data_IF_710564898846
#
_entry.id   IF_710564898846
#
_cell.length_a   1.000
_cell.length_b   1.000
_cell.length_c   1.000
_cell.angle_alpha   90.00
_cell.angle_beta   90.00
_cell.angle_gamma   90.00
#
_symmetry.space_group_name_H-M   'P 1'
#
loop_
_entity.id
_entity.type
_entity.pdbx_description
1 polymer ?
#
# COMPACT_ATOMS: atom_id res chain seq x y z
N UNK A 1 -11.83 11.42 -19.11
CA UNK A 1 -11.13 10.40 -18.42
C UNK A 1 -12.08 10.86 -16.87
N UNK A 2 -12.21 10.02 -15.74
CA UNK A 2 -12.82 10.42 -14.38
C UNK A 2 -12.23 10.88 -13.60
N UNK A 3 -12.46 12.03 -12.65
CA UNK A 3 -10.90 12.93 -11.84
C UNK A 3 -10.77 11.54 -10.76
N UNK A 4 -9.67 11.43 -10.16
CA UNK A 4 -9.48 10.22 -9.46
C UNK A 4 -9.70 10.73 -7.88
N UNK A 5 -10.44 11.81 -7.87
CA UNK A 5 -11.06 12.23 -6.45
C UNK A 5 -12.82 11.33 -6.47
N UNK A 6 -13.35 11.21 -7.35
CA UNK A 6 -14.74 10.31 -7.50
C UNK A 6 -14.20 9.35 -7.92
N UNK A 7 -12.89 8.80 -8.20
CA UNK A 7 -12.43 6.96 -8.15
C UNK A 7 -12.60 6.46 -6.52
N UNK A 8 -12.04 7.69 -5.56
CA UNK A 8 -11.66 7.21 -3.92
C UNK A 8 -11.21 8.67 -3.94
N UNK A 9 -12.00 8.24 -2.37
CA UNK A 9 -11.72 9.57 -1.37
C UNK A 9 -11.16 8.90 -0.18
N UNK A 10 -10.57 10.11 0.95
CA UNK A 10 -10.08 9.18 2.09
C UNK A 10 -10.57 8.96 3.03
N UNK A 11 -12.05 8.74 2.90
CA UNK A 11 -13.13 8.33 3.89
C UNK A 11 -13.35 6.67 3.50
N UNK A 12 -13.21 6.67 1.82
CA UNK A 12 -13.61 5.09 1.87
C UNK A 12 -12.19 4.18 2.25
N UNK A 13 -13.17 3.10 2.98
CA UNK A 13 -13.05 2.07 3.54
C UNK A 13 -11.93 0.89 3.19
N UNK A 14 -10.97 0.61 3.25
CA UNK A 14 -10.24 -0.84 2.40
C UNK A 14 -9.38 -1.47 3.59
N UNK A 15 -9.42 -2.86 2.98
CA UNK A 15 -9.06 -4.19 3.45
C UNK A 15 -8.02 -4.51 2.92
N UNK A 16 -6.66 -5.01 3.54
CA UNK A 16 -5.34 -5.80 2.79
C UNK A 16 -5.86 -7.01 2.83
N UNK A 17 -5.26 -8.09 1.54
CA UNK A 17 -5.23 -9.43 2.02
C UNK A 17 -3.60 -10.33 1.62
N UNK A 18 -3.26 -10.36 2.37
CA UNK A 18 -1.72 -11.22 1.41
C UNK A 18 -2.03 -12.56 1.46
N UNK A 19 -1.51 -13.32 0.77
CA UNK A 19 -1.60 -14.63 0.72
C UNK A 19 -0.03 -15.20 0.22
N UNK A 20 0.48 -15.75 1.27
CA UNK A 20 1.87 -16.11 1.27
C UNK A 20 3.28 -15.19 2.46
N UNK A 21 4.12 -15.70 2.02
CA UNK A 21 5.42 -15.43 2.69
C UNK A 21 6.03 -14.42 2.07
N UNK A 22 6.21 -13.26 2.53
CA UNK A 22 7.56 -12.38 1.63
C UNK A 22 8.59 -12.72 2.01
N UNK A 23 9.73 -13.67 1.48
CA UNK A 23 11.32 -13.76 1.53
C UNK A 23 11.94 -12.69 1.53
N UNK A 24 13.41 -13.02 2.67
CA UNK A 24 14.01 -12.11 2.07
C UNK A 24 14.36 -12.21 0.60
N UNK A 25 14.60 -13.01 -0.25
CA UNK A 25 15.00 -13.06 -1.83
C UNK A 25 13.84 -12.20 -2.63
N UNK A 26 12.51 -12.31 -1.96
CA UNK A 26 11.21 -10.86 -2.92
C UNK A 26 11.65 -9.50 -2.28
N UNK A 27 12.04 -9.16 -0.86
CA UNK A 27 12.65 -7.94 -0.73
C UNK A 27 13.52 -7.49 -1.95
N UNK A 28 15.03 -8.03 -1.68
CA UNK A 28 15.76 -8.04 -2.88
C UNK A 28 15.48 -7.75 -4.14
N UNK A 29 14.31 -8.65 -4.46
CA UNK A 29 13.71 -8.18 -6.28
C UNK A 29 13.02 -7.10 -5.94
N UNK A 30 12.06 -6.73 -5.13
CA UNK A 30 11.43 -5.61 -5.08
C UNK A 30 12.11 -3.93 -4.65
N UNK A 31 13.31 -4.16 -3.95
CA UNK A 31 14.45 -3.15 -3.95
C UNK A 31 15.61 -2.99 -5.39
N UNK A 32 15.89 -3.94 -6.23
CA UNK A 32 16.69 -3.78 -6.66
C UNK A 32 15.81 -3.79 -8.30
N UNK A 33 14.65 -4.40 -8.33
CA UNK A 33 14.09 -4.09 -9.72
C UNK A 33 13.12 -3.64 -9.91
N UNK A 34 12.43 -3.39 -8.78
CA UNK A 34 10.66 -2.74 -8.95
C UNK A 34 11.28 -1.55 -8.54
N UNK A 35 12.10 -0.93 -7.39
CA UNK A 35 12.30 0.17 -7.11
C UNK A 35 12.24 0.70 -8.19
N UNK A 36 13.57 0.67 -8.59
CA UNK A 36 13.90 1.73 -10.01
C UNK A 36 13.15 2.27 -11.09
N UNK A 37 11.93 1.19 -11.12
CA UNK A 37 11.13 1.50 -12.02
C UNK A 37 9.77 1.96 -11.86
N UNK A 38 9.37 1.80 -10.45
CA UNK A 38 8.15 2.21 -9.98
C UNK A 38 8.54 3.73 -8.94
N UNK A 39 9.65 3.80 -8.92
CA UNK A 39 10.11 4.88 -7.40
C UNK A 39 9.93 4.12 -6.05
N UNK A 40 10.40 5.12 -4.79
CA UNK A 40 10.16 4.86 -3.89
C UNK A 40 9.13 4.73 -2.89
N UNK A 41 8.30 5.38 -3.60
CA UNK A 41 6.24 6.14 -3.07
C UNK A 41 6.03 4.40 -3.01
N UNK A 42 5.99 4.09 -4.88
CA UNK A 42 4.95 2.75 -4.57
C UNK A 42 5.79 2.07 -3.57
N UNK A 43 7.15 1.65 -3.32
CA UNK A 43 8.00 0.42 -2.90
C UNK A 43 7.59 0.87 -0.93
N UNK A 44 7.44 1.84 -0.42
CA UNK A 44 6.93 2.45 0.77
C UNK A 44 5.66 2.11 0.95
N UNK A 45 4.19 2.62 -0.22
CA UNK A 45 2.89 2.09 0.21
C UNK A 45 2.73 0.36 0.00
N UNK A 46 3.71 -0.13 -0.26
CA UNK A 46 3.54 -1.70 -0.80
C UNK A 46 4.00 -2.75 0.91
N UNK A 47 5.09 -1.85 1.46
CA UNK A 47 5.64 -2.57 2.37
C UNK A 47 4.38 -2.01 3.42
N UNK A 48 3.84 -0.77 3.82
CA UNK A 48 2.73 -0.42 4.43
C UNK A 48 1.47 -1.08 4.32
N UNK A 49 1.11 -1.37 3.15
CA UNK A 49 0.03 -2.90 3.38
C UNK A 49 0.42 -4.00 3.64
N UNK A 50 1.65 -4.11 3.60
CA UNK A 50 2.16 -5.59 3.87
C UNK A 50 1.91 -5.51 5.26
N UNK A 51 2.50 -4.39 6.14
CA UNK A 51 2.59 -4.58 7.78
C UNK A 51 0.79 -4.33 8.19
N UNK A 52 0.43 -4.16 7.45
CA UNK A 52 -0.98 -4.10 8.20
C UNK A 52 -2.25 -5.63 8.28
N UNK A 53 -1.45 -6.11 7.62
CA UNK A 53 -1.71 -7.86 7.41
C UNK A 53 -1.24 -8.16 8.87
N UNK A 54 -1.72 -8.76 9.96
CA UNK A 54 -0.77 -8.93 11.44
C UNK A 54 -0.63 -10.64 10.73
N UNK A 55 0.48 -11.27 11.98
CA UNK A 55 0.52 -11.95 11.61
C UNK A 55 -0.58 -13.73 12.24
N UNK A 56 -0.41 -14.97 11.49
CA UNK A 56 -1.66 -15.33 10.99
C UNK A 56 -2.99 -14.98 10.57
N UNK A 57 -2.72 -14.02 10.36
CA UNK A 57 -4.61 -13.35 9.57
C UNK A 57 -4.07 -13.30 7.83
N UNK A 58 -5.77 -13.39 7.74
CA UNK A 58 -5.54 -13.19 6.01
C UNK A 58 -5.73 -12.20 5.31
N UNK A 59 -6.39 -11.02 6.17
CA UNK A 59 -6.82 -10.05 6.37
C UNK A 59 -6.38 -8.76 7.34
N UNK A 60 -6.80 -7.96 6.91
CA UNK A 60 -6.23 -6.63 7.77
C UNK A 60 -7.82 -5.91 8.59
N UNK A 61 -7.68 -4.99 9.55
CA UNK A 61 -9.14 -4.54 9.82
C UNK A 61 -9.02 -3.50 8.79
N UNK A 62 -10.75 -3.14 8.87
CA UNK A 62 -10.88 -2.27 7.27
C UNK A 62 -10.47 -0.50 8.14
N UNK A 63 -9.81 0.07 7.23
CA UNK A 63 -9.25 1.77 7.71
C UNK A 63 -9.68 2.38 6.56
N UNK A 64 -10.11 3.28 7.17
CA UNK A 64 -10.18 4.56 5.97
C UNK A 64 -8.80 4.95 5.61
N UNK A 65 -8.90 4.92 4.40
CA UNK A 65 -7.55 5.47 3.63
C UNK A 65 -6.96 6.96 4.37
N UNK A 66 -7.77 7.48 4.71
CA UNK A 66 -6.90 9.25 5.20
C UNK A 66 -6.19 8.31 6.05
N UNK A 67 -6.07 7.17 6.92
CA UNK A 67 -5.20 7.02 8.11
C UNK A 67 -3.62 6.12 7.05
N UNK A 68 -3.67 5.64 5.84
CA UNK A 68 -2.63 5.46 5.22
C UNK A 68 -2.17 6.39 4.66
N UNK A 69 -3.02 7.62 4.16
CA UNK A 69 -2.25 8.50 3.24
C UNK A 69 -1.29 9.17 4.74
N UNK A 70 -1.70 9.75 5.75
CA UNK A 70 -1.27 9.81 7.00
C UNK A 70 0.13 9.06 7.20
N UNK A 71 0.34 7.90 7.11
CA UNK A 71 1.11 7.56 8.04
C UNK A 71 2.15 7.31 6.39
N UNK A 72 1.61 7.43 5.23
CA UNK A 72 2.62 7.51 4.01
C UNK A 72 2.99 9.07 3.78
N UNK A 73 2.78 9.95 4.35
CA UNK A 73 2.84 11.80 4.38
C UNK A 73 2.68 11.89 2.92
N UNK A 74 1.70 11.72 2.34
CA UNK A 74 1.13 12.12 0.80
C UNK A 74 -0.07 12.55 0.79
N UNK A 75 -0.73 13.19 -0.01
CA UNK A 75 -1.78 13.48 -0.55
C UNK A 75 -2.24 12.48 -1.55
N UNK A 76 -3.76 12.76 -1.68
CA UNK A 76 -4.38 11.76 -2.64
C UNK A 76 -3.96 11.74 -3.58
N UNK A 77 -3.81 12.79 -4.18
CA UNK A 77 -3.52 13.26 -5.85
C UNK A 77 -2.27 12.53 -5.67
N UNK A 78 -1.19 11.92 -4.79
CA UNK A 78 0.32 11.38 -4.83
C UNK A 78 -0.06 10.13 -4.91
N UNK A 79 -1.01 9.77 -4.16
CA UNK A 79 -1.22 7.85 -4.32
C UNK A 79 -1.97 7.87 -5.11
N UNK A 80 -2.52 8.28 -5.80
CA UNK A 80 -3.37 7.68 -7.53
C UNK A 80 -2.48 7.67 -8.66
#
# INVERSE_FOLDING_TARGET
MTEFWMELRPVDGYKVKADGIITEFNRKVLLKLYQPLMGAHALSLYFSLLEEVEENKLWSKAKPHSQLLTTLGISLQAFF
#
